data_IF_864322923015
#
_entry.id   IF_864322923015
#
_cell.length_a   1.000
_cell.length_b   1.000
_cell.length_c   1.000
_cell.angle_alpha   90.00
_cell.angle_beta   90.00
_cell.angle_gamma   90.00
#
_symmetry.space_group_name_H-M   'P 1'
#
loop_
_entity.id
_entity.type
_entity.pdbx_description
1 polymer ?
#
# COMPACT_ATOMS: atom_id res chain seq x y z
N UNK A 1 -16.77 47.24 12.15
CA UNK A 1 -16.97 46.13 11.17
C UNK A 1 -15.75 45.54 10.44
N UNK A 2 -15.49 44.65 11.70
CA UNK A 2 -14.37 43.46 11.27
C UNK A 2 -14.97 42.15 11.23
N UNK A 3 -15.94 41.38 11.28
CA UNK A 3 -16.40 40.22 11.96
C UNK A 3 -17.02 39.43 10.79
N UNK A 4 -17.14 39.50 9.74
CA UNK A 4 -17.74 39.33 8.36
C UNK A 4 -16.71 38.95 7.07
N UNK A 5 -15.41 39.11 6.90
CA UNK A 5 -14.30 39.03 6.17
C UNK A 5 -13.72 37.62 6.47
N UNK A 6 -13.40 37.49 8.17
CA UNK A 6 -13.02 35.80 8.20
C UNK A 6 -13.96 34.45 8.09
N UNK A 7 -15.49 34.72 8.08
CA UNK A 7 -15.97 33.60 7.81
C UNK A 7 -16.11 33.14 6.61
N UNK A 8 -16.30 34.45 5.40
CA UNK A 8 -16.18 34.16 4.23
C UNK A 8 -14.85 32.97 3.90
N UNK A 9 -13.79 33.69 4.14
CA UNK A 9 -12.41 32.94 3.57
C UNK A 9 -12.58 31.31 4.27
N UNK A 10 -12.33 31.32 5.41
CA UNK A 10 -12.55 29.99 6.43
C UNK A 10 -13.21 29.07 5.35
N UNK A 11 -14.58 29.77 5.15
CA UNK A 11 -15.97 28.55 4.79
C UNK A 11 -15.45 28.44 2.90
N UNK A 12 -15.05 28.80 2.31
CA UNK A 12 -14.39 29.00 1.07
C UNK A 12 -12.80 27.51 1.02
N UNK A 13 -12.46 28.13 2.04
CA UNK A 13 -10.99 27.17 1.85
C UNK A 13 -10.97 25.90 2.69
N UNK A 14 -12.11 25.63 3.21
CA UNK A 14 -12.72 24.32 4.27
C UNK A 14 -14.08 23.73 2.65
N UNK A 15 -14.52 24.41 1.79
CA UNK A 15 -14.83 23.74 0.69
C UNK A 15 -13.90 22.88 -0.27
N UNK A 16 -12.91 23.85 -0.85
CA UNK A 16 -11.99 23.64 -1.35
C UNK A 16 -11.23 22.55 -0.92
N UNK A 17 -10.70 22.59 0.43
CA UNK A 17 -10.19 21.48 1.38
C UNK A 17 -10.69 20.13 0.87
N UNK A 18 -12.43 20.34 0.91
CA UNK A 18 -12.87 18.93 1.09
C UNK A 18 -13.20 18.36 -0.21
N UNK A 19 -13.17 19.18 -1.45
CA UNK A 19 -13.49 18.73 -2.90
C UNK A 19 -12.05 18.35 -3.62
N UNK A 20 -10.89 18.97 -3.27
CA UNK A 20 -9.90 18.56 -3.44
C UNK A 20 -9.31 16.89 -2.88
N UNK A 21 -9.85 16.91 -1.50
CA UNK A 21 -9.60 15.21 -0.59
C UNK A 21 -10.39 14.75 -1.67
N UNK A 22 -11.50 15.15 -1.82
CA UNK A 22 -12.67 13.91 -2.11
C UNK A 22 -12.03 13.38 -3.66
N UNK A 23 -11.54 14.38 -4.87
CA UNK A 23 -11.05 13.91 -5.73
C UNK A 23 -9.84 13.19 -6.13
N UNK A 24 -8.64 13.84 -5.27
CA UNK A 24 -7.59 13.11 -5.23
C UNK A 24 -7.49 11.46 -4.50
N UNK A 25 -7.97 11.92 -3.45
CA UNK A 25 -8.16 10.57 -2.73
C UNK A 25 -8.83 9.45 -3.64
N UNK A 26 -10.04 9.54 -4.19
CA UNK A 26 -11.01 8.88 -5.13
C UNK A 26 -10.09 8.69 -6.24
N UNK A 27 -9.17 9.28 -7.01
CA UNK A 27 -8.35 8.87 -7.93
C UNK A 27 -7.20 8.20 -7.75
N UNK A 28 -6.52 8.16 -6.39
CA UNK A 28 -5.45 7.54 -5.79
C UNK A 28 -6.11 6.22 -5.59
N UNK A 29 -7.25 5.72 -5.22
CA UNK A 29 -8.10 4.44 -5.32
C UNK A 29 -8.36 3.85 -6.05
N UNK A 30 -9.06 4.76 -7.31
CA UNK A 30 -8.98 3.76 -8.54
C UNK A 30 -7.77 3.73 -9.09
N UNK A 31 -6.76 3.88 -9.04
CA UNK A 31 -5.58 3.15 -9.23
C UNK A 31 -5.08 2.24 -8.45
N UNK A 32 -5.61 2.16 -7.29
CA UNK A 32 -4.92 1.14 -6.33
C UNK A 32 -6.08 -0.19 -6.68
N UNK A 33 -6.84 0.43 -6.89
CA UNK A 33 -8.44 -0.33 -7.21
C UNK A 33 -8.13 -1.55 -8.54
N UNK A 34 -7.76 -0.48 -9.97
CA UNK A 34 -8.12 -1.08 -10.91
C UNK A 34 -6.30 -1.38 -11.16
N UNK A 35 -5.39 -1.15 -10.87
CA UNK A 35 -3.90 -1.65 -11.38
C UNK A 35 -3.48 -2.93 -10.25
N UNK A 36 -4.32 -2.84 -9.13
CA UNK A 36 -3.78 -3.36 -8.31
C UNK A 36 -4.51 -4.70 -7.34
N UNK A 37 -5.74 -3.94 -7.19
CA UNK A 37 -6.64 -5.40 -7.01
C UNK A 37 -7.74 -6.47 -8.14
N UNK A 38 -8.34 -5.64 -8.71
CA UNK A 38 -8.86 -6.22 -10.02
C UNK A 38 -7.88 -7.32 -10.66
N UNK A 39 -6.94 -6.88 -11.18
CA UNK A 39 -6.20 -7.96 -11.69
C UNK A 39 -5.54 -9.38 -11.03
N UNK A 40 -5.56 -8.92 -9.99
CA UNK A 40 -5.04 -10.17 -8.90
C UNK A 40 -7.02 -11.06 -8.56
N UNK A 41 -7.54 -10.22 -8.54
CA UNK A 41 -9.14 -10.68 -8.67
C UNK A 41 -9.59 -11.28 -10.10
N UNK A 42 -9.50 -10.90 -10.81
CA UNK A 42 -9.59 -11.54 -12.55
C UNK A 42 -8.43 -12.73 -12.76
N UNK A 43 -7.38 -13.08 -12.45
CA UNK A 43 -6.34 -14.16 -12.34
C UNK A 43 -7.43 -14.81 -11.57
N UNK A 44 -7.26 -14.28 -10.85
CA UNK A 44 -7.54 -15.50 -8.95
C UNK A 44 -8.80 -16.21 -9.78
N UNK A 45 -10.41 -15.81 -10.22
CA UNK A 45 -11.39 -16.26 -11.10
C UNK A 45 -10.78 -16.97 -12.14
N UNK A 46 -9.82 -16.76 -13.11
CA UNK A 46 -9.75 -17.37 -14.48
C UNK A 46 -8.81 -18.34 -13.59
N UNK A 47 -7.80 -18.56 -12.82
CA UNK A 47 -6.70 -19.93 -12.57
C UNK A 47 -7.61 -20.61 -11.08
N UNK A 48 -8.55 -19.96 -10.45
CA UNK A 48 -8.93 -20.64 -8.96
C UNK A 48 -7.99 -20.57 -8.30
N UNK A 49 -6.67 -19.85 -8.57
CA UNK A 49 -5.70 -19.42 -7.56
C UNK A 49 -5.58 -18.45 -7.37
N UNK A 50 -5.76 -17.45 -5.75
CA UNK A 50 -5.56 -16.50 -5.56
C UNK A 50 -4.04 -16.01 -5.26
N UNK A 51 -3.22 -15.02 -6.38
CA UNK A 51 -2.58 -14.49 -6.84
C UNK A 51 -1.52 -13.38 -6.16
N UNK A 52 -0.39 -12.98 -5.81
CA UNK A 52 0.03 -11.63 -6.14
C UNK A 52 0.88 -11.72 -6.89
N UNK A 53 1.17 -11.19 -8.02
CA UNK A 53 1.82 -11.24 -9.15
C UNK A 53 3.18 -11.42 -8.83
N UNK A 54 4.54 -11.88 -9.07
CA UNK A 54 4.37 -12.80 -10.04
C UNK A 54 4.15 -14.05 -9.19
N UNK A 55 3.67 -14.54 -8.43
CA UNK A 55 3.64 -16.02 -7.08
C UNK A 55 2.08 -16.19 -6.96
N UNK A 56 2.06 -17.07 -6.68
CA UNK A 56 0.57 -17.74 -6.43
C UNK A 56 0.92 -18.33 -5.21
N UNK A 57 -0.37 -18.51 -4.33
CA UNK A 57 -0.18 -18.61 -3.23
C UNK A 57 -0.43 -20.11 -3.02
N UNK A 58 -0.26 -21.29 -2.36
CA UNK A 58 -0.25 -22.45 -2.28
C UNK A 58 -1.49 -22.72 -1.80
N UNK A 59 -2.22 -23.50 -2.37
CA UNK A 59 -3.45 -23.70 -2.85
C UNK A 59 -4.35 -24.85 -1.28
N UNK A 60 -3.75 -24.80 -0.38
CA UNK A 60 -3.44 -25.98 1.04
C UNK A 60 -3.57 -25.02 2.25
N UNK A 61 -4.99 -24.88 2.73
CA UNK A 61 -5.77 -23.99 3.91
C UNK A 61 -4.96 -22.45 4.61
N UNK A 62 -3.92 -21.98 4.20
CA UNK A 62 -3.56 -20.85 4.04
C UNK A 62 -4.65 -20.17 3.68
N UNK A 63 -5.13 -20.12 2.39
CA UNK A 63 -5.97 -19.33 1.39
C UNK A 63 -7.47 -18.86 2.50
N UNK A 64 -7.87 -19.93 3.01
CA UNK A 64 -9.14 -19.48 3.74
C UNK A 64 -8.90 -18.15 4.84
N UNK A 65 -7.66 -18.31 5.83
CA UNK A 65 -6.91 -17.68 6.85
C UNK A 65 -7.11 -16.44 6.17
N UNK A 66 -6.05 -16.48 5.34
CA UNK A 66 -5.14 -15.11 4.78
C UNK A 66 -6.30 -14.23 3.80
N UNK A 67 -7.52 -15.09 3.38
CA UNK A 67 -8.34 -13.92 2.78
C UNK A 67 -9.24 -13.38 3.75
N UNK A 68 -10.12 -14.21 5.22
CA UNK A 68 -10.52 -13.54 5.95
C UNK A 68 -9.78 -12.97 6.92
N UNK A 69 -8.51 -12.75 7.25
CA UNK A 69 -8.07 -12.04 8.41
C UNK A 69 -7.36 -11.24 7.63
N UNK A 70 -7.16 -11.39 6.34
CA UNK A 70 -6.20 -10.02 5.56
C UNK A 70 -6.78 -9.61 4.24
N UNK A 71 -7.58 -9.81 3.37
CA UNK A 71 -7.86 -9.67 2.38
C UNK A 71 -9.19 -9.01 2.72
N UNK A 72 -10.28 -9.72 3.54
CA UNK A 72 -11.79 -9.10 3.84
C UNK A 72 -11.23 -7.28 4.93
N UNK A 73 -10.65 -7.41 5.81
CA UNK A 73 -9.95 -6.07 6.41
C UNK A 73 -9.87 -4.86 5.56
N UNK A 74 -8.42 -5.22 4.73
CA UNK A 74 -8.70 -4.93 3.72
C UNK A 74 -9.28 -3.83 2.87
N UNK A 75 -10.16 -4.82 2.33
CA UNK A 75 -11.20 -4.60 1.55
C UNK A 75 -12.31 -3.71 2.00
N UNK A 76 -12.79 -4.15 3.08
CA UNK A 76 -13.59 -3.01 4.04
C UNK A 76 -12.91 -2.13 4.53
N UNK A 77 -11.75 -1.16 4.50
CA UNK A 77 -10.99 -0.27 4.99
C UNK A 77 -11.35 0.35 3.77
N UNK A 78 -10.55 -0.12 1.96
CA UNK A 78 -10.54 0.73 1.38
C UNK A 78 -12.16 1.16 0.84
N UNK A 79 -13.15 0.61 0.74
CA UNK A 79 -14.36 0.79 0.60
C UNK A 79 -14.48 1.29 1.57
N UNK A 80 -15.05 1.36 2.72
CA UNK A 80 -15.28 2.23 3.88
C UNK A 80 -14.93 3.40 3.93
N UNK A 81 -14.00 3.35 3.87
CA UNK A 81 -12.86 4.78 4.36
C UNK A 81 -13.50 6.05 3.07
N UNK A 82 -13.42 5.46 1.73
CA UNK A 82 -14.01 5.98 0.36
C UNK A 82 -15.39 6.65 0.99
N UNK A 83 -15.93 5.82 0.66
CA UNK A 83 -17.77 5.71 1.45
C UNK A 83 -17.73 7.23 2.61
N UNK A 84 -16.71 6.86 3.78
CA UNK A 84 -16.85 7.99 4.32
C UNK A 84 -16.49 9.38 4.48
N UNK A 85 -15.69 9.35 3.01
CA UNK A 85 -15.22 10.75 2.79
C UNK A 85 -16.17 11.09 1.75
N UNK A 86 -17.05 10.49 0.74
CA UNK A 86 -18.07 10.51 0.41
C UNK A 86 -18.93 11.55 1.59
N UNK A 87 -19.89 10.74 2.42
CA UNK A 87 -20.35 10.68 3.61
C UNK A 87 -20.26 12.21 3.65
N UNK A 88 -18.93 12.40 3.69
CA UNK A 88 -18.83 14.09 4.50
C UNK A 88 -19.33 15.17 3.46
N UNK A 89 -19.71 14.78 2.57
CA UNK A 89 -20.39 16.10 1.62
C UNK A 89 -21.50 16.47 1.76
N UNK A 90 -22.79 15.19 2.71
CA UNK A 90 -24.33 15.40 3.43
C UNK A 90 -24.02 16.13 4.73
N UNK A 91 -23.19 17.20 5.10
CA UNK A 91 -23.17 18.13 5.67
C UNK A 91 -23.22 18.15 7.61
N UNK A 92 -23.65 16.33 7.66
CA UNK A 92 -23.81 15.78 8.95
C UNK A 92 -22.79 15.58 9.51
N UNK A 93 -22.24 16.40 10.11
CA UNK A 93 -20.85 16.22 11.49
C UNK A 93 -21.02 15.26 12.26
N UNK A 94 -22.17 15.33 12.78
CA UNK A 94 -22.71 14.73 14.28
C UNK A 94 -22.46 13.24 13.78
N UNK A 95 -23.00 13.18 12.76
CA UNK A 95 -23.03 11.12 12.26
C UNK A 95 -21.75 11.12 11.41
N UNK A 96 -21.09 11.38 10.99
CA UNK A 96 -19.84 11.75 10.35
C UNK A 96 -18.88 11.55 11.65
N UNK A 97 -18.90 11.96 12.22
CA UNK A 97 -18.16 11.82 13.86
C UNK A 97 -18.50 10.24 14.63
N UNK A 98 -19.77 10.58 14.78
CA UNK A 98 -20.38 8.95 15.54
C UNK A 98 -19.65 7.51 14.55
N UNK A 99 -20.18 7.59 12.91
CA UNK A 99 -19.24 6.93 12.13
C UNK A 99 -17.75 5.96 11.99
N UNK A 100 -17.31 7.68 12.42
CA UNK A 100 -16.08 7.63 12.17
C UNK A 100 -15.44 7.08 13.47
N UNK A 101 -15.78 7.49 14.20
CA UNK A 101 -15.48 6.85 15.78
C UNK A 101 -15.49 5.09 16.72
N UNK A 102 -17.09 4.73 15.72
CA UNK A 102 -17.83 3.68 16.13
C UNK A 102 -16.88 2.58 15.13
N UNK A 103 -17.01 2.85 13.93
CA UNK A 103 -17.10 1.68 12.35
C UNK A 103 -15.98 1.95 11.80
N UNK A 104 -15.45 3.34 11.41
CA UNK A 104 -13.67 3.30 11.08
C UNK A 104 -12.58 2.94 11.97
N UNK A 105 -12.61 3.11 13.03
CA UNK A 105 -11.65 2.56 14.16
C UNK A 105 -11.94 1.09 14.15
N UNK A 106 -12.83 0.56 14.45
CA UNK A 106 -13.02 -1.18 14.54
C UNK A 106 -12.36 -1.78 13.12
N UNK A 107 -12.63 -0.62 11.89
CA UNK A 107 -12.24 -1.83 10.40
C UNK A 107 -10.72 -1.49 10.65
N UNK A 108 -10.12 -0.42 11.12
CA UNK A 108 -9.12 0.45 10.71
C UNK A 108 -8.09 -0.65 11.17
N UNK A 109 -8.56 -0.75 12.90
CA UNK A 109 -7.57 -1.69 13.40
C UNK A 109 -7.75 -3.22 13.30
N UNK A 110 -8.88 -3.64 13.16
CA UNK A 110 -8.70 -5.03 11.88
C UNK A 110 -7.93 -5.21 10.99
N UNK A 111 -7.59 -4.21 10.10
CA UNK A 111 -6.67 -4.11 8.97
C UNK A 111 -5.77 -3.93 9.20
N UNK A 112 -5.18 -3.06 10.18
CA UNK A 112 -3.78 -2.98 11.14
C UNK A 112 -3.05 -4.24 11.29
N UNK A 113 -4.25 -4.51 12.13
CA UNK A 113 -4.07 -6.02 13.39
C UNK A 113 -3.37 -7.46 12.01
N UNK A 114 -4.58 -7.25 11.16
CA UNK A 114 -4.08 -8.33 10.17
C UNK A 114 -2.96 -7.60 9.30
N UNK A 115 -2.45 -6.52 8.70
CA UNK A 115 -1.31 -6.53 8.23
C UNK A 115 -0.20 -6.97 9.27
N UNK A 116 -0.11 -6.52 10.08
CA UNK A 116 0.79 -7.04 11.04
C UNK A 116 0.90 -8.36 10.78
N UNK A 117 -0.25 -8.96 11.21
CA UNK A 117 -0.24 -10.67 11.14
C UNK A 117 0.99 -10.99 9.41
N UNK A 118 0.52 -10.79 8.50
CA UNK A 118 1.11 -10.68 7.40
C UNK A 118 2.78 -10.71 7.42
N UNK A 119 3.26 -9.81 7.98
CA UNK A 119 4.51 -9.84 8.82
C UNK A 119 4.70 -10.24 9.54
N UNK A 120 4.70 -10.88 10.55
CA UNK A 120 5.32 -11.69 11.46
C UNK A 120 5.06 -13.39 10.57
N UNK A 121 3.78 -13.53 9.84
CA UNK A 121 3.58 -14.94 9.12
C UNK A 121 4.26 -14.75 8.28
N UNK A 122 5.59 -14.09 7.72
CA UNK A 122 6.13 -14.12 6.73
C UNK A 122 6.01 -14.45 5.04
N UNK A 123 4.52 -14.16 4.98
CA UNK A 123 3.77 -14.40 3.84
C UNK A 123 4.21 -13.51 2.29
N UNK A 124 4.94 -12.84 2.64
CA UNK A 124 6.10 -11.82 1.20
C UNK A 124 7.79 -12.12 2.15
N UNK A 125 8.60 -12.48 1.02
CA UNK A 125 9.64 -12.83 1.49
C UNK A 125 10.63 -11.44 0.83
N UNK A 126 9.76 -10.53 1.72
CA UNK A 126 10.72 -9.25 2.22
C UNK A 126 12.07 -9.16 2.51
N UNK A 127 12.82 -9.05 2.36
CA UNK A 127 14.69 -8.47 3.58
C UNK A 127 14.14 -7.95 4.68
N UNK A 128 14.56 -8.37 5.76
CA UNK A 128 14.64 -7.41 7.07
C UNK A 128 14.61 -6.23 7.19
N UNK A 129 15.28 -5.52 6.41
CA UNK A 129 15.38 -4.06 6.08
C UNK A 129 13.65 -3.60 5.42
N UNK A 130 13.10 -4.09 4.74
CA UNK A 130 12.18 -3.66 4.17
C UNK A 130 10.71 -4.81 5.89
N UNK A 131 11.14 -5.59 6.18
CA UNK A 131 9.99 -5.65 7.08
C UNK A 131 10.25 -4.59 8.41
N UNK A 132 11.52 -4.31 8.95
CA UNK A 132 11.70 -2.81 9.71
C UNK A 132 10.86 -1.39 9.08
N UNK A 133 11.14 -1.46 8.07
CA UNK A 133 10.32 -0.30 6.80
C UNK A 133 8.92 -0.31 7.44
N UNK A 134 8.08 -1.60 6.90
CA UNK A 134 6.79 -1.91 7.61
C UNK A 134 6.53 -1.87 8.28
N UNK A 135 6.89 -1.65 9.70
CA UNK A 135 6.86 -1.63 11.36
C UNK A 135 6.40 -0.26 11.35
N UNK A 136 7.68 0.36 10.97
CA UNK A 136 7.62 1.97 11.14
C UNK A 136 6.58 2.43 10.43
N UNK A 137 6.36 2.19 9.24
CA UNK A 137 4.95 2.64 8.31
C UNK A 137 3.76 2.12 9.00
N UNK A 138 3.72 1.20 9.33
CA UNK A 138 2.32 1.06 10.53
C UNK A 138 2.25 1.48 11.11
N UNK A 139 3.08 1.68 12.28
CA UNK A 139 2.97 2.89 13.24
C UNK A 139 3.08 3.93 12.87
N UNK A 140 3.30 4.77 12.04
CA UNK A 140 3.13 5.85 11.55
C UNK A 140 1.71 5.97 10.76
N UNK A 141 1.29 5.51 10.59
CA UNK A 141 -0.23 5.14 9.67
C UNK A 141 -1.03 5.08 11.04
N UNK A 142 -0.88 4.59 12.10
CA UNK A 142 -1.93 4.14 13.27
C UNK A 142 -1.78 5.62 13.99
N UNK A 143 -0.59 6.24 13.92
CA UNK A 143 -0.71 7.46 14.90
C UNK A 143 -1.08 8.77 14.38
N UNK A 144 -1.19 8.52 13.11
CA UNK A 144 -2.20 9.64 11.79
C UNK A 144 -3.70 9.23 11.85
N UNK A 145 -3.87 8.16 12.25
CA UNK A 145 -5.25 7.48 12.74
C UNK A 145 -5.60 8.25 13.78
N UNK A 146 -5.18 7.47 15.35
CA UNK A 146 -5.16 8.47 16.50
C UNK A 146 -5.52 9.77 16.00
N UNK A 147 -4.74 10.37 15.77
CA UNK A 147 -4.78 11.86 15.75
C UNK A 147 -5.78 12.30 15.30
N UNK A 148 -6.07 12.07 14.07
CA UNK A 148 -7.34 12.36 13.23
C UNK A 148 -8.69 12.00 13.96
N UNK A 149 -8.98 10.89 14.96
CA UNK A 149 -9.69 9.87 15.59
C UNK A 149 -10.23 11.74 16.75
N UNK A 150 -8.33 12.32 17.30
CA UNK A 150 -8.21 12.93 18.58
C UNK A 150 -9.14 14.59 18.01
N UNK A 151 -8.53 14.57 16.67
CA UNK A 151 -9.15 15.66 16.51
C UNK A 151 -10.42 16.10 15.90
N UNK A 152 -11.38 14.65 15.10
CA UNK A 152 -12.74 14.88 15.28
C UNK A 152 -13.52 14.96 16.31
N UNK A 153 -13.13 14.27 17.76
CA UNK A 153 -13.68 14.56 18.80
C UNK A 153 -13.62 16.15 19.26
N UNK A 154 -12.40 16.56 19.40
CA UNK A 154 -12.99 17.85 19.48
C UNK A 154 -13.73 18.99 18.95
N UNK A 155 -14.05 19.93 19.99
CA UNK A 155 -15.27 20.94 19.17
C UNK A 155 -14.26 22.13 18.97
N UNK A 156 -14.74 22.86 17.87
CA UNK A 156 -14.41 23.69 17.19
C UNK A 156 -13.74 23.04 15.56
N UNK A 157 -13.85 24.23 14.45
CA UNK A 157 -14.17 23.93 12.86
C UNK A 157 -12.51 24.42 12.25
N UNK A 158 -11.42 24.29 13.37
CA UNK A 158 -10.29 24.58 13.00
C UNK A 158 -9.33 22.59 12.94
N UNK A 159 -10.25 22.54 14.11
CA UNK A 159 -9.56 20.67 14.35
C UNK A 159 -10.48 20.02 13.02
N UNK A 160 -11.21 20.16 12.06
CA UNK A 160 -11.76 19.72 11.02
C UNK A 160 -10.05 19.39 10.02
N UNK A 161 -9.69 20.76 9.74
CA UNK A 161 -8.55 20.52 8.84
C UNK A 161 -7.38 19.80 9.39
N UNK A 162 -7.11 19.40 10.69
CA UNK A 162 -6.34 18.75 11.10
C UNK A 162 -6.70 17.24 11.14
N UNK A 163 -7.75 16.95 11.35
CA UNK A 163 -8.67 15.88 11.22
C UNK A 163 -8.52 15.44 9.63
N UNK A 164 -8.82 16.27 8.45
CA UNK A 164 -9.10 15.28 7.33
C UNK A 164 -7.52 15.36 6.56
N UNK A 165 -6.00 16.16 7.08
CA UNK A 165 -5.01 15.89 6.59
C UNK A 165 -4.77 14.70 7.66
N UNK A 166 -4.91 14.43 8.57
CA UNK A 166 -4.28 13.25 9.39
C UNK A 166 -5.39 11.81 8.50
N UNK A 167 -6.82 11.99 8.40
CA UNK A 167 -7.42 10.76 7.47
C UNK A 167 -7.13 11.09 5.77
N UNK A 168 -6.44 11.79 5.45
CA UNK A 168 -6.31 12.20 3.48
C UNK A 168 -5.23 11.22 3.98
N UNK A 169 -3.89 11.54 4.93
CA UNK A 169 -2.33 10.94 4.75
C UNK A 169 -2.95 9.40 5.09
N UNK A 170 -3.56 8.90 6.17
CA UNK A 170 -4.19 7.26 6.59
C UNK A 170 -4.54 7.13 5.65
N UNK A 171 -5.96 7.05 4.81
CA UNK A 171 -5.71 6.46 3.59
C UNK A 171 -5.37 6.37 2.24
N UNK A 172 -4.25 7.20 1.95
CA UNK A 172 -3.49 7.25 0.84
C UNK A 172 -2.07 6.42 1.43
N UNK A 173 -1.96 6.52 2.85
CA UNK A 173 -0.48 5.46 3.06
C UNK A 173 -0.98 3.84 3.20
N UNK A 174 -2.06 3.86 3.86
CA UNK A 174 -2.46 2.44 4.63
C UNK A 174 -3.20 1.84 2.60
N UNK A 175 -3.38 2.38 1.60
CA UNK A 175 -3.27 1.59 0.11
C UNK A 175 -2.09 1.45 -0.43
N UNK A 176 -0.91 2.18 0.24
CA UNK A 176 0.36 1.89 0.00
C UNK A 176 0.87 0.52 -0.30
N UNK A 177 0.50 -0.70 0.60
CA UNK A 177 0.53 -2.04 -0.67
C UNK A 177 -0.44 -2.18 -1.56
N UNK A 178 -1.63 -1.95 -2.13
CA UNK A 178 -1.91 -1.84 -3.09
C UNK A 178 -1.50 -1.34 -4.37
N UNK A 179 -0.79 0.13 -3.96
CA UNK A 179 0.00 0.86 -5.06
C UNK A 179 1.43 -0.33 -5.58
N UNK A 180 1.92 -0.76 -4.17
CA UNK A 180 3.16 -1.71 -4.80
C UNK A 180 2.41 -2.72 -5.44
N UNK A 181 1.12 -3.37 -5.09
CA UNK A 181 0.76 -4.71 -6.60
C UNK A 181 0.90 -3.73 -7.75
N UNK A 182 0.06 -2.40 -8.16
CA UNK A 182 -0.05 -1.76 -9.35
C UNK A 182 1.61 -1.38 -9.78
N UNK A 183 2.46 -1.70 -9.57
CA UNK A 183 3.96 -1.48 -10.01
C UNK A 183 4.27 -3.13 -10.03
N UNK A 184 3.81 -4.41 -8.98
CA UNK A 184 3.91 -5.58 -10.19
C UNK A 184 3.42 -5.72 -11.29
N UNK A 185 1.81 -6.01 -11.28
CA UNK A 185 1.29 -5.44 -12.45
C UNK A 185 1.82 -4.99 -13.15
N UNK A 186 1.82 -3.98 -13.53
CA UNK A 186 2.84 -3.21 -14.36
C UNK A 186 3.93 -4.11 -14.91
N UNK A 187 4.95 -4.41 -14.12
CA UNK A 187 6.02 -5.23 -14.20
C UNK A 187 5.92 -6.34 -15.01
N UNK A 188 4.71 -7.16 -14.48
CA UNK A 188 4.50 -8.43 -15.32
C UNK A 188 3.83 -8.19 -16.67
N UNK A 189 3.14 -7.18 -16.65
CA UNK A 189 2.46 -7.07 -18.00
C UNK A 189 4.08 -6.27 -18.72
N UNK A 190 4.36 -5.33 -18.54
CA UNK A 190 5.63 -4.91 -19.71
C UNK A 190 6.82 -6.38 -20.15
N UNK A 191 6.64 -7.14 -18.90
CA UNK A 191 7.48 -8.57 -19.33
C UNK A 191 6.46 -9.51 -20.02
N UNK A 192 5.00 -9.36 -20.59
CA UNK A 192 4.34 -10.23 -21.06
C UNK A 192 3.99 -11.39 -19.81
N UNK A 193 4.07 -11.72 -18.93
CA UNK A 193 4.14 -12.75 -17.82
C UNK A 193 2.73 -12.57 -17.35
N UNK A 194 2.07 -11.27 -17.41
CA UNK A 194 0.50 -11.15 -16.84
C UNK A 194 -0.51 -11.81 -17.43
N UNK A 195 0.09 -12.12 -18.90
CA UNK A 195 -0.60 -12.74 -19.71
C UNK A 195 -0.24 -14.17 -19.86
N UNK A 196 0.27 -14.83 -18.96
CA UNK A 196 0.87 -16.45 -18.73
C UNK A 196 0.84 -16.71 -17.46
N UNK A 197 -0.88 -16.56 -16.95
CA UNK A 197 -0.43 -16.57 -15.22
C UNK A 197 -0.28 -18.50 -14.36
N UNK A 198 -0.44 -19.21 -15.91
CA UNK A 198 0.60 -20.65 -15.42
C UNK A 198 1.47 -20.83 -15.11
N UNK A 199 2.56 -19.89 -15.54
CA UNK A 199 4.07 -19.43 -15.58
C UNK A 199 4.19 -18.89 -14.13
N UNK A 200 2.83 -18.02 -13.03
CA UNK A 200 3.67 -17.76 -12.13
C UNK A 200 4.22 -18.95 -11.78
N UNK A 201 5.12 -18.23 -10.68
CA UNK A 201 5.69 -19.27 -9.43
C UNK A 201 5.44 -19.54 -8.50
N UNK A 202 5.04 -20.52 -7.46
CA UNK A 202 4.92 -20.10 -6.14
C UNK A 202 6.01 -20.26 -5.09
N UNK A 203 6.09 -19.37 -4.03
CA UNK A 203 6.78 -18.65 -3.40
C UNK A 203 7.78 -20.36 -3.07
N UNK A 204 7.00 -21.05 -2.58
CA UNK A 204 7.53 -22.63 -1.80
C UNK A 204 8.47 -23.29 -3.02
N UNK A 205 8.54 -22.77 -4.29
CA UNK A 205 9.26 -23.70 -5.34
C UNK A 205 10.05 -22.69 -5.68
N UNK A 206 10.58 -21.58 -5.18
CA UNK A 206 11.70 -20.87 -5.63
C UNK A 206 13.49 -21.33 -5.16
N UNK A 207 14.20 -21.68 -5.79
CA UNK A 207 14.94 -22.81 -5.60
C UNK A 207 15.53 -21.97 -4.62
N UNK A 208 16.16 -22.76 -3.06
CA UNK A 208 16.61 -22.56 -1.90
C UNK A 208 18.20 -21.92 -2.20
N UNK A 209 18.90 -21.96 -2.98
CA UNK A 209 20.21 -20.78 -3.39
C UNK A 209 19.70 -19.69 -2.74
N UNK A 210 20.72 -19.45 -1.99
CA UNK A 210 20.97 -17.89 -1.32
C UNK A 210 20.95 -16.94 -2.17
N UNK A 211 21.79 -16.90 -3.71
CA UNK A 211 22.27 -15.76 -4.37
C UNK A 211 20.85 -15.79 -4.98
N UNK A 212 19.56 -16.70 -5.71
CA UNK A 212 18.06 -16.01 -5.99
C UNK A 212 17.33 -15.37 -5.07
N UNK A 213 17.10 -16.22 -3.98
CA UNK A 213 17.02 -15.78 -2.41
C UNK A 213 17.15 -14.15 -2.73
N UNK A 214 18.32 -13.84 -2.35
CA UNK A 214 18.70 -12.47 -2.17
C UNK A 214 18.75 -11.73 -3.45
N UNK A 215 18.34 -11.98 -4.91
CA UNK A 215 18.11 -11.29 -6.04
C UNK A 215 16.81 -11.15 -6.09
N UNK A 216 15.87 -11.86 -5.30
CA UNK A 216 14.47 -11.90 -5.44
C UNK A 216 14.08 -10.57 -3.95
N UNK A 217 14.79 -10.67 -2.92
CA UNK A 217 14.60 -9.77 -2.07
C UNK A 217 15.16 -8.48 -2.47
N UNK A 218 15.85 -8.07 -3.01
CA UNK A 218 16.33 -6.80 -3.80
C UNK A 218 15.76 -6.39 -4.66
N UNK A 219 15.05 -7.08 -5.98
CA UNK A 219 13.66 -6.53 -6.28
C UNK A 219 12.41 -6.26 -5.99
N UNK A 220 11.74 -7.39 -5.34
CA UNK A 220 10.69 -6.95 -4.76
C UNK A 220 11.31 -5.69 -3.44
N UNK A 221 12.14 -5.58 -2.65
CA UNK A 221 12.32 -4.73 -1.08
C UNK A 221 12.55 -3.10 -2.51
N UNK A 222 13.23 -3.15 -3.65
CA UNK A 222 13.02 -2.30 -4.29
C UNK A 222 11.88 -1.90 -5.00
N UNK A 223 11.00 -2.09 -5.61
CA UNK A 223 9.35 -2.11 -5.86
C UNK A 223 8.54 -1.47 -4.42
N UNK A 224 9.15 -2.15 -3.31
CA UNK A 224 8.71 -2.00 -2.38
C UNK A 224 8.79 -0.31 -2.13
N UNK A 225 9.83 -0.15 -1.93
CA UNK A 225 10.47 1.25 -1.21
C UNK A 225 10.24 2.30 -2.74
N UNK A 226 9.71 1.86 -3.83
CA UNK A 226 9.56 3.07 -5.12
C UNK A 226 8.17 3.17 -4.66
N UNK A 227 7.18 2.33 -3.99
CA UNK A 227 5.56 2.30 -3.99
C UNK A 227 5.82 3.41 -2.78
N UNK A 228 6.48 2.93 -1.49
CA UNK A 228 6.17 4.04 -0.77
C UNK A 228 6.56 5.87 -0.87
N UNK A 229 7.32 5.74 -2.00
CA UNK A 229 8.10 7.31 -2.40
C UNK A 229 7.30 7.61 -2.96
N UNK A 230 6.34 6.95 -3.93
CA UNK A 230 5.81 7.66 -4.61
C UNK A 230 4.09 7.79 -3.94
N UNK A 231 3.86 6.90 -3.48
CA UNK A 231 2.83 7.16 -2.19
C UNK A 231 2.79 8.72 -1.75
N UNK A 232 3.86 9.12 -0.87
CA UNK A 232 4.46 10.00 -0.52
C UNK A 232 4.41 11.22 -1.33
N UNK A 233 5.05 11.20 -2.92
CA UNK A 233 4.97 12.08 -3.82
C UNK A 233 3.25 12.26 -3.83
N UNK A 234 2.40 11.68 -3.58
CA UNK A 234 1.00 11.89 -4.08
C UNK A 234 0.73 12.53 -3.04
N UNK A 235 0.75 11.78 -1.55
CA UNK A 235 0.31 12.75 -0.86
C UNK A 235 0.42 13.91 -0.46
N UNK A 236 1.99 14.74 -1.13
CA UNK A 236 2.63 16.06 -1.20
C UNK A 236 2.09 16.56 -2.39
N UNK A 237 1.70 15.97 -3.49
CA UNK A 237 0.37 16.83 -4.02
C UNK A 237 -0.28 17.07 -3.63
N UNK A 238 -1.26 15.80 -2.87
CA UNK A 238 -2.55 16.41 -2.29
C UNK A 238 -2.78 17.51 -1.66
N UNK A 239 -1.48 17.41 -1.07
CA UNK A 239 -1.82 18.93 0.09
C UNK A 239 -1.60 19.77 -0.10
N UNK A 240 -0.51 19.74 -1.49
CA UNK A 240 -0.33 21.10 -2.19
C UNK A 240 -1.58 21.40 -3.39
N UNK A 241 -2.41 20.55 -3.37
CA UNK A 241 -3.65 21.21 -4.05
C UNK A 241 -4.49 21.73 -2.55
N UNK A 242 -4.93 21.07 -1.58
CA UNK A 242 -5.45 21.36 -0.72
C UNK A 242 -5.05 22.76 -0.04
N UNK A 243 -4.15 22.91 -0.37
CA UNK A 243 -3.27 24.64 0.06
C UNK A 243 -2.85 24.85 1.75
N UNK A 244 -2.30 23.47 1.87
CA UNK A 244 -2.13 23.34 3.69
C UNK A 244 -0.72 23.27 3.63
N UNK A 245 0.38 22.95 2.85
CA UNK A 245 2.15 22.56 2.90
C UNK A 245 2.14 24.30 3.17
N UNK A 246 2.16 25.13 2.63
CA UNK A 246 2.66 26.44 3.22
C UNK A 246 1.78 27.74 4.06
N UNK A 247 0.47 27.62 3.72
CA UNK A 247 -0.12 28.75 3.82
C UNK A 247 -1.36 28.61 4.93
N UNK A 248 -0.87 28.04 5.90
CA UNK A 248 -2.12 26.99 6.82
C UNK A 248 -1.19 27.45 8.12
N UNK A 249 -1.76 27.25 9.43
CA UNK A 249 -1.62 26.52 10.57
C UNK A 249 -1.10 25.49 10.53
N UNK A 250 -1.65 24.32 9.68
CA UNK A 250 -1.30 23.12 9.90
C UNK A 250 -0.37 22.56 9.28
N UNK A 251 0.76 23.22 8.60
CA UNK A 251 1.42 23.16 7.86
C UNK A 251 2.73 22.42 8.15
N UNK A 252 3.22 22.87 9.48
CA UNK A 252 3.81 21.63 10.58
C UNK A 252 3.74 20.18 10.41
N UNK A 253 2.31 20.05 10.87
CA UNK A 253 1.88 18.89 10.97
C UNK A 253 1.65 18.40 9.49
N UNK A 254 1.44 18.25 8.03
CA UNK A 254 1.44 18.26 6.78
C UNK A 254 3.08 17.62 6.61
N UNK A 255 4.19 18.53 6.93
CA UNK A 255 5.85 18.75 6.51
C UNK A 255 5.66 17.26 7.35
N UNK A 256 5.37 16.86 9.07
CA UNK A 256 5.89 15.67 9.48
C UNK A 256 4.89 14.76 9.16
N UNK A 257 4.05 14.68 8.45
CA UNK A 257 3.54 13.55 7.79
C UNK A 257 4.04 13.04 6.60
N UNK A 258 4.16 13.82 5.91
CA UNK A 258 4.75 13.64 4.13
C UNK A 258 6.77 13.20 4.69
N UNK A 259 7.21 13.91 5.30
CA UNK A 259 8.78 13.51 5.91
C UNK A 259 9.20 12.04 6.29
N UNK A 260 8.00 11.87 7.20
CA UNK A 260 8.25 10.53 8.22
C UNK A 260 8.11 9.29 7.14
N UNK A 261 7.48 9.00 6.02
CA UNK A 261 7.55 7.77 5.25
C UNK A 261 9.11 7.85 4.56
N UNK A 262 9.50 9.16 3.85
CA UNK A 262 10.77 9.10 3.31
C UNK A 262 11.53 9.34 4.57
N UNK A 263 11.36 9.68 5.52
CA UNK A 263 13.05 9.31 6.53
C UNK A 263 12.49 7.92 7.15
N UNK A 264 11.82 7.07 7.42
CA UNK A 264 11.99 5.41 7.92
C UNK A 264 12.09 4.94 6.54
N UNK A 265 12.38 5.11 5.11
CA UNK A 265 12.71 4.64 3.65
C UNK A 265 14.22 4.65 4.21
N UNK A 266 14.40 5.83 4.63
CA UNK A 266 16.02 6.35 4.39
C UNK A 266 17.04 5.54 5.40
N UNK A 267 16.02 5.64 6.75
CA UNK A 267 16.95 4.50 7.91
C UNK A 267 17.07 3.45 8.05
N UNK A 268 16.03 2.85 6.74
CA UNK A 268 15.72 1.31 7.30
C UNK A 268 16.94 1.12 5.99
N UNK A 269 17.12 1.86 4.60
CA UNK A 269 17.98 1.81 3.67
C UNK A 269 19.30 1.92 4.44
N UNK A 270 19.92 2.81 4.78
CA UNK A 270 20.83 3.36 6.05
C UNK A 270 21.31 1.94 6.81
N UNK A 271 20.78 1.59 7.32
CA UNK A 271 20.97 0.43 8.29
C UNK A 271 21.64 -0.98 7.50
N UNK A 272 21.51 -1.27 6.68
CA UNK A 272 22.71 -1.80 5.39
C UNK A 272 23.82 -2.23 5.67
N UNK A 273 24.31 -0.57 6.37
CA UNK A 273 25.54 -0.03 6.31
C UNK A 273 26.29 -0.24 7.54
N UNK A 274 25.02 -0.80 8.32
CA UNK A 274 25.69 -1.43 10.37
C UNK A 274 26.46 -2.47 10.60
N UNK A 275 27.59 -2.95 10.32
CA UNK A 275 28.20 -3.99 10.55
C UNK A 275 27.43 -4.93 11.32
N UNK A 276 27.29 -6.53 10.99
CA UNK A 276 26.55 -7.07 11.55
C UNK A 276 24.69 -7.08 11.84
N UNK A 277 24.14 -6.25 11.59
CA UNK A 277 22.67 -6.39 11.17
C UNK A 277 22.30 -6.87 9.32
N UNK A 278 22.77 -6.47 8.56
CA UNK A 278 22.25 -6.73 6.98
C UNK A 278 23.20 -6.75 5.88
N UNK A 279 23.70 -7.58 5.12
CA UNK A 279 24.14 -8.00 3.73
C UNK A 279 23.28 -8.01 3.01
N UNK A 280 21.60 -8.53 3.48
CA UNK A 280 20.58 -9.38 2.53
C UNK A 280 19.65 -8.23 1.82
N UNK A 281 20.80 -7.26 0.93
CA UNK A 281 20.12 -6.23 0.22
C UNK A 281 20.73 -5.63 -1.19
N UNK A 282 20.57 -5.22 -1.77
CA UNK A 282 20.66 -4.23 -2.96
C UNK A 282 19.58 -3.35 -3.87
N UNK A 283 20.03 -2.35 -3.68
CA UNK A 283 18.72 -1.72 -4.46
C UNK A 283 18.79 -2.46 -6.11
N UNK A 284 17.61 -2.97 -6.85
CA UNK A 284 17.72 -3.54 -8.06
C UNK A 284 16.65 -3.12 -8.72
N UNK A 285 16.56 -2.43 -10.18
CA UNK A 285 15.58 -1.95 -10.94
C UNK A 285 15.52 -2.62 -12.01
N UNK A 286 15.50 -4.47 -11.53
CA UNK A 286 15.12 -5.58 -12.72
C UNK A 286 13.37 -5.64 -12.89
N UNK A 287 13.55 -5.59 -13.90
CA UNK A 287 12.09 -5.92 -14.64
C UNK A 287 11.70 -7.73 -14.58
N UNK A 288 12.78 -8.12 -14.54
CA UNK A 288 12.51 -9.88 -14.68
C UNK A 288 13.86 -10.48 -13.11
N UNK A 289 13.31 -11.57 -12.77
CA UNK A 289 14.08 -12.14 -11.66
C UNK A 289 15.14 -12.78 -12.04
N UNK A 290 16.49 -13.01 -11.95
CA UNK A 290 17.47 -14.23 -12.23
C UNK A 290 17.51 -15.14 -12.03
N UNK A 291 16.14 -16.01 -12.16
CA UNK A 291 15.58 -16.99 -12.33
C UNK A 291 16.65 -18.08 -13.11
N UNK A 292 17.44 -17.70 -13.31
CA UNK A 292 18.69 -18.84 -14.41
C UNK A 292 17.85 -20.50 -14.41
N UNK A 293 16.82 -20.51 -13.84
CA UNK A 293 16.42 -21.98 -13.81
C UNK A 293 14.97 -22.50 -13.96
N UNK A 294 14.50 -21.40 -14.02
CA UNK A 294 12.78 -21.32 -14.50
C UNK A 294 12.76 -21.83 -16.42
N UNK A 295 14.05 -21.00 -16.93
CA UNK A 295 14.11 -22.16 -18.44
C UNK A 295 14.86 -23.14 -18.77
N UNK A 296 15.11 -24.02 -17.77
CA UNK A 296 15.55 -25.28 -17.83
C UNK A 296 15.11 -26.25 -17.81
N UNK A 297 13.68 -26.40 -17.21
CA UNK A 297 12.72 -27.28 -17.48
C UNK A 297 11.99 -27.53 -18.75
N UNK A 298 11.72 -26.23 -19.91
CA UNK A 298 11.02 -25.82 -20.78
C UNK A 298 12.01 -26.98 -21.84
N UNK A 299 13.29 -26.38 -21.78
CA UNK A 299 14.54 -27.23 -22.32
C UNK A 299 14.34 -29.06 -22.42
N UNK A 300 14.30 -29.32 -21.04
CA UNK A 300 14.21 -30.39 -20.92
C UNK A 300 13.25 -31.37 -21.41
N UNK A 301 12.33 -30.69 -21.33
CA UNK A 301 10.87 -31.30 -21.44
C UNK A 301 10.73 -31.97 -23.42
N UNK A 302 11.09 -30.95 -23.55
CA UNK A 302 11.09 -30.37 -25.53
C UNK A 302 12.00 -31.26 -25.88
N UNK A 303 13.41 -31.41 -24.75
CA UNK A 303 14.32 -32.61 -25.72
C UNK A 303 14.22 -34.13 -25.45
N UNK A 304 13.43 -34.12 -24.19
CA UNK A 304 12.89 -35.36 -23.93
C UNK A 304 11.84 -36.12 -24.73
N UNK A 305 10.96 -35.19 -25.18
CA UNK A 305 9.85 -35.61 -26.05
C UNK A 305 10.43 -35.71 -27.79
N UNK A 306 11.36 -35.00 -27.88
CA UNK A 306 12.27 -35.20 -28.89
C UNK A 306 12.81 -36.47 -29.34
N UNK A 307 13.15 -36.91 -28.23
CA UNK A 307 14.00 -38.13 -28.29
C UNK A 307 13.24 -39.54 -28.13
N UNK A 308 11.90 -39.29 -27.94
CA UNK A 308 10.89 -40.86 -27.81
C UNK A 308 10.26 -40.51 -29.06
N UNK A 309 10.31 -39.51 -29.99
CA UNK A 309 9.93 -39.51 -31.39
C UNK A 309 10.93 -40.26 -32.57
N UNK A 310 12.01 -40.73 -31.90
CA UNK A 310 13.29 -41.08 -32.88
C UNK A 310 13.49 -42.29 -32.34
N UNK A 311 12.98 -43.30 -31.50
CA UNK A 311 12.84 -45.12 -31.39
C UNK A 311 11.77 -45.07 -31.70
#
# INVERSE_FOLDING_TARGET
MVGRALTTTGEWRNRALVTDANIYVSLWYIIVITGGLLPTLSIAFYTGQWCAPPFNYPSQAIDKKVIILHVIPATCWLFGSTAMLFATTFENFNLHREIGLCLMQTIFVAFLASAMYSLVSDLSPLGKHVQLMEWFLAFGTWLYFVLGMYFIAQPGTEYHTGHKICMVTTMITASGPGFFRVLRHFRELVTGRLFRPSLFTNYSEVPSNERNWTNLKSVESTYFCLAFIMTDAYLLFVFSRMGVLRDSEWSLLCWMVVSFPVISVLISALLRFVPGLNNDFSFSFALNYDFTTLMTQEKGIVSALLQEEKL
#
